data_IF_211521987505
#
_entry.id   IF_211521987505
#
_cell.length_a   1.000
_cell.length_b   1.000
_cell.length_c   1.000
_cell.angle_alpha   90.00
_cell.angle_beta   90.00
_cell.angle_gamma   90.00
#
_symmetry.space_group_name_H-M   'P 1'
#
loop_
_entity.id
_entity.type
_entity.pdbx_description
1 polymer ?
#
# COMPACT_ATOMS: atom_id res chain seq x y z
N UNK A 1 12.90 8.42 12.69
CA UNK A 1 12.93 8.99 14.11
C UNK A 1 12.22 10.13 14.10
N UNK A 2 11.36 10.76 13.34
CA UNK A 2 10.19 11.91 13.30
C UNK A 2 9.05 11.09 13.39
N UNK A 3 8.72 9.87 13.05
CA UNK A 3 7.47 8.82 13.10
C UNK A 3 7.43 9.16 15.04
N UNK A 4 8.24 8.87 15.62
CA UNK A 4 8.37 8.91 17.17
C UNK A 4 7.41 10.15 17.30
N UNK A 5 8.09 11.27 16.99
CA UNK A 5 8.18 12.79 17.47
C UNK A 5 6.83 12.94 17.29
N UNK A 6 6.28 12.63 15.99
CA UNK A 6 5.02 12.78 15.42
C UNK A 6 3.89 12.25 16.16
N UNK A 7 4.01 11.02 16.94
CA UNK A 7 3.33 10.78 17.78
C UNK A 7 2.81 11.32 19.35
N UNK A 8 4.27 11.36 19.40
CA UNK A 8 4.84 11.70 21.26
C UNK A 8 3.68 13.18 20.78
N UNK A 9 4.14 14.03 19.62
CA UNK A 9 3.02 15.06 19.66
C UNK A 9 2.01 15.10 19.35
N UNK A 10 1.25 14.69 18.81
CA UNK A 10 -0.25 14.46 18.50
C UNK A 10 -1.07 13.49 20.34
N UNK A 11 -0.24 13.13 21.01
CA UNK A 11 -0.48 12.41 22.37
C UNK A 11 -0.11 13.81 22.84
N UNK A 12 0.73 14.77 23.33
CA UNK A 12 0.75 16.03 23.80
C UNK A 12 -0.23 17.22 23.40
N UNK A 13 -0.31 16.94 22.33
CA UNK A 13 -1.90 18.00 22.05
C UNK A 13 -2.93 17.69 22.47
N UNK A 14 -3.47 15.81 22.40
CA UNK A 14 -4.84 15.45 22.78
C UNK A 14 -4.82 15.86 24.50
N UNK A 15 -3.52 15.61 25.11
CA UNK A 15 -3.74 16.01 26.83
C UNK A 15 -3.40 17.51 27.28
N UNK A 16 -3.46 18.32 26.04
CA UNK A 16 -2.96 19.37 26.42
C UNK A 16 -5.01 20.23 26.06
N UNK A 17 -5.76 19.46 25.18
CA UNK A 17 -7.06 19.73 25.05
C UNK A 17 -7.88 19.16 26.13
N UNK A 18 -7.20 17.90 26.57
CA UNK A 18 -7.87 17.64 27.97
C UNK A 18 -7.75 18.17 28.97
N UNK A 19 -6.69 19.15 28.45
CA UNK A 19 -6.74 19.81 30.39
C UNK A 19 -5.21 19.46 31.33
N UNK A 20 -5.01 18.21 30.83
CA UNK A 20 -4.48 17.46 32.02
C UNK A 20 -2.82 17.86 31.88
N UNK A 21 -2.28 18.79 31.25
CA UNK A 21 -1.21 19.28 30.87
C UNK A 21 -1.54 21.12 30.83
N UNK A 22 -0.94 21.73 31.46
CA UNK A 22 -1.28 23.07 31.38
C UNK A 22 0.11 23.97 30.12
N UNK A 23 0.38 23.23 29.35
CA UNK A 23 1.63 23.21 27.99
C UNK A 23 2.06 22.24 27.81
N UNK A 24 1.97 22.58 26.28
CA UNK A 24 2.69 20.99 25.62
C UNK A 24 4.44 21.23 25.72
N UNK A 25 5.44 20.07 25.83
CA UNK A 25 6.17 20.29 26.21
C UNK A 25 7.10 19.90 24.66
N UNK A 26 6.44 19.03 23.99
CA UNK A 26 6.97 18.41 22.46
C UNK A 26 6.87 19.86 21.42
N UNK A 27 6.17 20.99 21.84
CA UNK A 27 6.32 21.91 20.73
C UNK A 27 7.80 22.84 20.67
N UNK A 28 8.58 22.34 22.04
CA UNK A 28 10.00 23.20 21.40
C UNK A 28 11.02 22.04 21.06
N UNK A 29 10.60 20.62 21.20
CA UNK A 29 11.43 19.96 20.11
C UNK A 29 11.70 20.03 18.76
N UNK A 30 12.70 20.41 17.87
CA UNK A 30 13.03 20.75 16.66
C UNK A 30 12.71 19.40 15.87
N UNK A 31 12.34 19.49 14.76
CA UNK A 31 12.39 18.18 13.82
C UNK A 31 13.77 17.54 13.40
N UNK A 32 14.10 16.22 13.69
CA UNK A 32 15.39 15.92 12.95
C UNK A 32 15.25 15.70 11.43
N UNK A 33 16.20 16.23 10.82
CA UNK A 33 16.92 16.63 9.55
C UNK A 33 16.61 15.01 9.03
N UNK A 34 15.97 14.44 8.71
CA UNK A 34 16.41 12.70 7.85
C UNK A 34 16.92 13.57 6.47
N UNK A 35 17.64 12.77 6.41
CA UNK A 35 17.78 12.81 4.74
C UNK A 35 17.51 12.13 3.11
N UNK A 36 16.91 13.04 2.30
CA UNK A 36 15.97 12.69 1.44
C UNK A 36 16.36 11.12 0.80
N UNK A 37 15.19 10.42 1.17
CA UNK A 37 15.70 9.08 0.50
C UNK A 37 15.33 8.72 -1.25
N UNK A 38 16.63 8.95 -1.70
CA UNK A 38 16.70 8.80 -3.51
C UNK A 38 16.34 7.56 -3.46
N UNK A 39 15.20 7.40 -4.26
CA UNK A 39 15.15 5.94 -4.47
C UNK A 39 15.43 5.92 -6.08
N UNK A 40 16.28 4.68 -5.89
CA UNK A 40 16.94 4.34 -7.41
C UNK A 40 15.74 3.69 -8.01
N UNK A 41 15.17 4.38 -8.95
CA UNK A 41 14.28 3.98 -9.93
C UNK A 41 14.55 3.16 -11.44
N UNK A 42 14.22 2.64 -11.37
CA UNK A 42 14.98 1.10 -12.45
C UNK A 42 14.56 2.03 -13.51
N UNK A 43 15.50 1.66 -14.69
CA UNK A 43 15.55 2.22 -16.45
C UNK A 43 14.55 0.97 -16.96
N UNK A 44 14.34 1.82 -17.90
CA UNK A 44 13.23 1.04 -18.82
C UNK A 44 13.75 -0.36 -19.33
N UNK A 45 15.51 -0.18 -19.59
CA UNK A 45 16.17 -1.67 -20.13
C UNK A 45 16.58 -2.73 -18.75
N UNK A 46 16.50 -2.32 -17.83
CA UNK A 46 16.05 -2.95 -16.20
C UNK A 46 15.04 -3.50 -16.10
N UNK A 47 13.89 -2.69 -16.66
CA UNK A 47 12.36 -3.37 -17.01
C UNK A 47 12.48 -4.70 -17.81
N UNK A 48 13.35 -3.88 -18.78
CA UNK A 48 12.82 -5.20 -19.64
C UNK A 48 13.91 -6.47 -20.01
N UNK A 49 15.08 -6.08 -18.75
CA UNK A 49 15.63 -7.39 -18.44
C UNK A 49 14.28 -8.48 -17.18
N UNK A 50 13.74 -7.64 -16.57
CA UNK A 50 12.83 -7.95 -15.35
C UNK A 50 11.44 -9.24 -16.09
N UNK A 51 11.36 -8.45 -16.75
CA UNK A 51 10.34 -9.47 -18.29
C UNK A 51 10.92 -10.67 -18.71
N UNK A 52 11.83 -10.33 -19.11
CA UNK A 52 12.95 -11.51 -19.99
C UNK A 52 13.63 -12.39 -19.27
N UNK A 53 13.58 -12.22 -17.56
CA UNK A 53 13.82 -13.37 -16.90
C UNK A 53 13.26 -14.07 -16.70
N UNK A 54 11.68 -14.27 -17.13
CA UNK A 54 11.03 -15.32 -16.84
C UNK A 54 10.30 -15.88 -18.89
N UNK A 55 11.33 -16.71 -19.19
CA UNK A 55 11.16 -17.32 -20.13
C UNK A 55 10.31 -18.64 -20.65
N UNK A 56 9.79 -19.18 -19.15
CA UNK A 56 9.16 -20.26 -19.35
C UNK A 56 7.94 -20.15 -19.31
N UNK A 57 7.21 -21.41 -19.93
CA UNK A 57 5.47 -21.48 -20.18
C UNK A 57 4.80 -22.32 -19.18
N UNK A 58 5.79 -22.34 -17.77
CA UNK A 58 4.49 -22.79 -16.51
C UNK A 58 3.78 -21.86 -15.75
N UNK A 59 3.40 -22.21 -15.50
CA UNK A 59 2.05 -21.29 -15.07
C UNK A 59 2.87 -20.15 -13.84
N UNK A 60 3.82 -20.41 -13.20
CA UNK A 60 4.73 -19.66 -12.15
C UNK A 60 4.91 -18.32 -12.66
N UNK A 61 6.00 -19.03 -14.07
CA UNK A 61 6.64 -18.28 -14.76
C UNK A 61 5.65 -17.04 -15.38
N UNK A 62 4.76 -17.37 -16.07
CA UNK A 62 3.93 -16.34 -16.92
C UNK A 62 3.11 -15.61 -15.65
N UNK A 63 2.83 -16.03 -14.60
CA UNK A 63 2.33 -15.44 -13.48
C UNK A 63 2.95 -14.40 -12.95
N UNK A 64 4.23 -14.72 -12.79
CA UNK A 64 5.16 -13.89 -11.84
C UNK A 64 5.87 -13.04 -12.72
N UNK A 65 5.63 -12.89 -14.52
CA UNK A 65 5.83 -11.78 -15.59
C UNK A 65 4.84 -10.73 -15.56
N UNK A 66 3.59 -11.63 -15.42
CA UNK A 66 2.33 -11.15 -15.68
C UNK A 66 1.74 -9.92 -14.30
N UNK A 67 2.69 -10.18 -13.30
CA UNK A 67 2.88 -9.65 -12.16
C UNK A 67 3.77 -8.07 -12.36
N UNK A 68 4.63 -8.45 -12.85
CA UNK A 68 5.68 -7.23 -13.25
C UNK A 68 5.08 -6.10 -14.22
N UNK A 69 4.51 -6.88 -15.67
CA UNK A 69 4.01 -5.95 -16.28
C UNK A 69 2.72 -5.47 -15.93
N UNK A 70 2.21 -5.94 -15.10
CA UNK A 70 0.89 -5.37 -14.71
C UNK A 70 1.27 -3.61 -13.38
N UNK A 71 2.08 -4.53 -12.52
CA UNK A 71 2.95 -3.13 -11.50
C UNK A 71 3.73 -1.83 -12.38
N UNK A 72 4.17 -2.40 -13.66
CA UNK A 72 5.35 -1.48 -14.59
C UNK A 72 3.71 -0.68 -15.46
N UNK A 73 2.63 -1.34 -16.29
CA UNK A 73 1.74 -0.60 -16.82
C UNK A 73 0.88 0.69 -16.21
N UNK A 74 0.39 -0.17 -15.28
CA UNK A 74 -0.93 0.24 -14.38
C UNK A 74 -0.44 1.19 -12.86
N UNK A 75 0.97 1.20 -12.55
CA UNK A 75 1.23 1.65 -12.00
C UNK A 75 0.68 1.95 -9.98
N UNK A 76 0.34 0.09 -10.00
CA UNK A 76 -1.12 0.08 -8.95
C UNK A 76 0.24 -0.18 -7.69
N UNK A 77 0.01 -0.34 -6.81
CA UNK A 77 0.62 -0.61 -5.60
C UNK A 77 0.20 -2.27 -5.45
N UNK A 78 1.44 -2.95 -4.48
CA UNK A 78 1.84 -4.84 -4.68
C UNK A 78 0.22 -4.90 -4.24
N UNK A 79 -0.55 -4.47 -2.78
CA UNK A 79 -0.77 -4.67 -2.16
C UNK A 79 -2.69 -4.75 -3.19
N UNK A 80 -2.74 -3.77 -3.89
CA UNK A 80 -3.62 -3.36 -4.61
C UNK A 80 -3.88 -4.70 -5.65
N UNK A 81 -2.84 -5.00 -6.69
CA UNK A 81 -2.30 -6.31 -7.44
C UNK A 81 -3.02 -7.25 -6.52
N UNK A 82 -2.47 -7.71 -5.71
CA UNK A 82 -2.61 -9.06 -4.73
C UNK A 82 -3.98 -9.14 -4.56
N UNK A 83 -4.96 -8.15 -4.06
CA UNK A 83 -6.47 -8.15 -3.76
C UNK A 83 -7.24 -7.96 -4.48
N UNK A 84 -6.26 -8.00 -6.20
CA UNK A 84 -7.31 -7.52 -7.82
C UNK A 84 -8.22 -9.07 -8.19
N UNK A 85 -9.68 -8.73 -7.57
CA UNK A 85 -10.78 -10.03 -8.58
C UNK A 85 -11.20 -9.77 -10.08
N UNK A 86 -11.23 -10.98 -10.61
CA UNK A 86 -11.78 -10.92 -11.94
C UNK A 86 -13.10 -10.05 -12.14
N UNK A 87 -13.67 -10.15 -11.06
CA UNK A 87 -14.74 -8.86 -11.50
C UNK A 87 -14.68 -7.29 -11.69
N UNK A 88 -13.55 -7.19 -11.18
CA UNK A 88 -13.00 -5.93 -11.36
C UNK A 88 -12.06 -5.26 -12.66
N UNK A 89 -11.64 -6.76 -13.65
CA UNK A 89 -11.36 -6.62 -14.50
C UNK A 89 -12.21 -6.45 -15.82
N UNK A 90 -12.45 -5.70 -16.24
CA UNK A 90 -13.40 -5.53 -17.99
C UNK A 90 -12.91 -5.31 -18.44
N UNK A 91 -13.07 -5.25 -19.65
CA UNK A 91 -12.71 -5.32 -21.00
C UNK A 91 -11.64 -4.49 -21.43
N UNK A 92 -11.49 -3.05 -21.35
CA UNK A 92 -10.82 -2.04 -21.35
C UNK A 92 -10.38 -1.42 -20.39
N UNK A 93 -11.36 -1.65 -18.86
CA UNK A 93 -10.57 -1.16 -17.87
C UNK A 93 -10.46 -2.15 -16.59
N UNK A 94 -8.96 -1.48 -15.70
CA UNK A 94 -9.26 -2.74 -14.18
C UNK A 94 -9.75 -1.75 -13.31
N UNK A 95 -10.61 -2.04 -12.50
CA UNK A 95 -11.04 -1.05 -11.52
C UNK A 95 -10.06 -1.45 -9.79
N UNK A 96 -9.45 -0.42 -9.40
CA UNK A 96 -8.21 -0.94 -8.09
C UNK A 96 -9.31 -0.52 -6.91
N UNK A 97 -9.79 -1.25 -6.20
CA UNK A 97 -10.72 -0.94 -5.18
C UNK A 97 -9.10 -0.33 -3.96
N UNK A 98 -9.51 0.68 -3.59
CA UNK A 98 -8.01 0.77 -2.55
C UNK A 98 -8.50 0.62 -1.07
N UNK A 99 -8.11 -0.01 -0.46
CA UNK A 99 -8.29 -0.58 1.03
C UNK A 99 -8.52 0.98 1.99
N UNK A 100 -10.06 1.07 1.36
CA UNK A 100 -10.32 2.09 2.62
C UNK A 100 -12.16 1.46 2.81
N UNK A 101 -11.80 1.41 4.22
CA UNK A 101 -13.35 1.12 4.99
C UNK A 101 -14.02 0.12 4.68
N UNK A 102 -14.62 -1.02 5.63
CA UNK A 102 -15.42 -1.59 5.99
C UNK A 102 -16.16 -2.39 5.08
N UNK A 103 -16.41 -2.13 3.57
CA UNK A 103 -16.95 -3.02 2.34
C UNK A 103 -16.43 -4.30 3.06
N UNK A 104 -15.03 -4.64 2.97
CA UNK A 104 -14.08 -6.24 2.75
C UNK A 104 -14.55 -6.37 4.39
N UNK A 105 -14.76 -6.03 5.33
CA UNK A 105 -15.55 -7.19 6.58
C UNK A 105 -16.57 -7.21 6.25
N UNK A 106 -17.56 -6.75 5.68
CA UNK A 106 -18.88 -6.80 5.03
C UNK A 106 -19.04 -8.46 4.45
N UNK A 107 -18.10 -7.75 3.27
CA UNK A 107 -17.93 -8.95 2.02
C UNK A 107 -17.38 -10.33 2.48
N UNK A 108 -16.55 -10.36 3.30
CA UNK A 108 -15.76 -11.40 3.74
C UNK A 108 -16.93 -12.25 4.82
N UNK A 109 -17.88 -11.81 6.09
CA UNK A 109 -18.99 -12.14 6.40
C UNK A 109 -19.75 -12.50 5.22
N UNK A 110 -19.99 -12.13 4.23
CA UNK A 110 -21.45 -12.41 3.46
C UNK A 110 -20.78 -13.83 2.26
N UNK A 111 -19.44 -14.00 2.55
CA UNK A 111 -18.69 -15.26 1.49
C UNK A 111 -18.92 -16.21 2.64
N UNK A 112 -18.27 -15.98 3.88
CA UNK A 112 -18.36 -16.84 5.32
C UNK A 112 -20.01 -17.63 5.30
N UNK A 113 -20.78 -16.30 5.19
CA UNK A 113 -22.17 -16.79 5.71
C UNK A 113 -22.82 -17.61 4.67
N UNK A 114 -22.64 -17.78 3.54
CA UNK A 114 -23.00 -18.12 2.05
C UNK A 114 -22.85 -19.80 1.88
N UNK A 115 -21.42 -19.98 2.84
CA UNK A 115 -20.89 -21.19 2.82
C UNK A 115 -21.31 -22.28 3.65
N UNK A 116 -21.95 -21.94 4.76
CA UNK A 116 -22.77 -22.11 5.95
C UNK A 116 -24.17 -22.65 6.14
N UNK A 117 -25.02 -22.48 5.38
CA UNK A 117 -26.17 -22.51 4.56
C UNK A 117 -26.45 -23.46 3.11
#
# INVERSE_FOLDING_TARGET
>A
MNGILKTSRAFSEYCLGEEYVAKNPCKQVKWAKEGKVVINTFTGKEIVGMIDYYKGFDYLNMRNKCIIAMLVDNGIRNNELCTLRVINVGETTIKILKMVDETFSRRIKEDLWGILA
#
